data_IF_869386450613
#
_entry.id   IF_869386450613
#
_cell.length_a   1.000
_cell.length_b   1.000
_cell.length_c   1.000
_cell.angle_alpha   90.00
_cell.angle_beta   90.00
_cell.angle_gamma   90.00
#
_symmetry.space_group_name_H-M   'P 1'
#
loop_
_entity.id
_entity.type
_entity.pdbx_description
1 polymer ?
#
# COMPACT_ATOMS: atom_id res chain seq x y z
N UNK A 1 -2.33 -44.86 -20.67
CA UNK A 1 -1.13 -44.48 -21.05
C UNK A 1 -1.56 -43.17 -20.35
N UNK A 2 -1.04 -42.67 -19.22
CA UNK A 2 -1.52 -41.12 -18.41
C UNK A 2 -0.64 -40.44 -18.92
N UNK A 3 -0.89 -39.64 -20.10
CA UNK A 3 -0.18 -38.49 -20.18
C UNK A 3 0.13 -37.48 -19.29
N UNK A 4 1.54 -37.72 -18.80
CA UNK A 4 2.08 -37.08 -18.02
C UNK A 4 1.60 -35.32 -17.59
N UNK A 5 1.19 -35.37 -16.50
CA UNK A 5 0.89 -33.63 -15.75
C UNK A 5 2.49 -32.82 -16.46
N UNK A 6 2.23 -32.18 -17.48
CA UNK A 6 3.59 -31.31 -17.40
C UNK A 6 3.46 -30.10 -16.29
N UNK A 7 4.17 -30.55 -15.43
CA UNK A 7 3.92 -30.06 -14.00
C UNK A 7 4.76 -28.38 -14.49
N UNK A 8 3.55 -26.83 -14.42
CA UNK A 8 4.09 -26.15 -14.69
C UNK A 8 4.68 -25.22 -13.79
N UNK A 9 5.71 -24.54 -14.35
CA UNK A 9 6.70 -24.00 -13.59
C UNK A 9 6.58 -22.52 -13.13
N UNK A 10 6.78 -22.05 -11.55
CA UNK A 10 5.99 -21.09 -11.11
C UNK A 10 6.30 -19.37 -12.59
N UNK A 11 5.93 -18.50 -12.37
CA UNK A 11 6.41 -17.13 -13.26
C UNK A 11 7.42 -16.84 -13.18
N UNK A 12 8.02 -16.79 -14.91
CA UNK A 12 9.36 -16.09 -14.21
C UNK A 12 9.56 -14.32 -13.41
N UNK A 13 10.50 -14.73 -12.77
CA UNK A 13 10.24 -13.93 -11.40
C UNK A 13 10.69 -12.57 -11.84
N UNK A 14 11.36 -12.28 -12.95
CA UNK A 14 11.72 -10.90 -13.48
C UNK A 14 10.74 -9.99 -13.80
N UNK A 15 9.03 -10.70 -14.37
CA UNK A 15 7.88 -10.29 -14.39
C UNK A 15 7.75 -9.46 -13.06
N UNK A 16 7.63 -9.29 -11.82
CA UNK A 16 7.20 -8.75 -10.87
C UNK A 16 8.17 -7.54 -10.25
N UNK A 17 9.19 -7.46 -11.42
CA UNK A 17 9.86 -6.01 -11.35
C UNK A 17 9.37 -4.93 -12.07
N UNK A 18 8.11 -5.19 -12.48
CA UNK A 18 7.40 -4.67 -13.21
C UNK A 18 6.62 -3.57 -12.29
N UNK A 19 6.87 -4.20 -10.87
CA UNK A 19 5.81 -3.48 -9.93
C UNK A 19 6.29 -2.59 -9.49
N UNK A 20 7.56 -2.13 -9.96
CA UNK A 20 8.63 -0.87 -10.22
C UNK A 20 8.19 0.35 -10.47
N UNK A 21 7.51 0.14 -11.23
CA UNK A 21 7.46 0.95 -12.77
C UNK A 21 6.62 2.45 -12.34
N UNK A 22 5.66 1.97 -11.16
CA UNK A 22 5.12 3.32 -10.48
C UNK A 22 5.66 4.12 -9.64
N UNK A 23 6.61 3.38 -8.25
CA UNK A 23 7.53 4.40 -7.84
C UNK A 23 8.73 5.35 -8.92
N UNK A 24 8.93 4.22 -9.56
CA UNK A 24 10.31 5.21 -10.57
C UNK A 24 9.50 6.18 -11.32
N UNK A 25 8.31 6.32 -11.88
CA UNK A 25 7.31 6.81 -12.92
C UNK A 25 7.15 8.00 -11.86
N UNK A 26 7.30 8.21 -10.30
CA UNK A 26 6.71 8.90 -9.62
C UNK A 26 7.94 9.74 -9.12
N UNK A 27 9.04 9.01 -9.28
CA UNK A 27 10.54 9.90 -8.62
C UNK A 27 10.87 10.78 -10.14
N UNK A 28 10.86 9.99 -11.26
CA UNK A 28 11.02 10.40 -12.78
C UNK A 28 10.38 12.32 -12.21
N UNK A 29 9.04 11.85 -12.52
CA UNK A 29 8.26 12.81 -12.72
C UNK A 29 8.14 13.94 -11.43
N UNK A 30 8.18 13.99 -10.33
CA UNK A 30 8.60 14.91 -9.66
C UNK A 30 9.58 15.66 -9.55
N UNK A 31 10.93 14.81 -10.11
CA UNK A 31 12.07 15.50 -10.39
C UNK A 31 11.92 16.32 -11.69
N UNK A 32 11.44 15.80 -12.59
CA UNK A 32 11.30 16.69 -14.19
C UNK A 32 9.97 17.64 -13.40
N UNK A 33 9.27 17.52 -13.00
CA UNK A 33 7.97 18.44 -12.78
C UNK A 33 6.88 18.63 -13.96
N UNK A 34 6.51 19.93 -13.78
CA UNK A 34 5.12 19.71 -15.16
C UNK A 34 4.10 18.79 -15.07
N UNK A 35 4.45 18.87 -16.58
CA UNK A 35 3.54 17.51 -17.04
C UNK A 35 3.37 16.02 -16.48
N UNK A 36 4.97 16.35 -16.49
CA UNK A 36 5.69 14.74 -15.72
C UNK A 36 5.02 14.43 -14.37
N UNK A 37 4.71 15.67 -13.53
CA UNK A 37 4.11 14.91 -12.24
C UNK A 37 2.98 14.17 -12.50
N UNK A 38 2.44 14.04 -13.56
CA UNK A 38 0.74 13.37 -13.29
C UNK A 38 1.16 11.71 -14.23
N UNK A 39 2.38 11.41 -14.51
CA UNK A 39 2.67 10.06 -14.86
C UNK A 39 2.35 8.95 -14.11
N UNK A 40 2.45 9.32 -12.60
CA UNK A 40 2.38 8.19 -11.50
C UNK A 40 0.16 7.82 -12.17
N UNK A 41 -0.12 9.48 -11.62
CA UNK A 41 -1.90 8.75 -11.78
C UNK A 41 -2.14 8.47 -12.97
N UNK A 42 -1.61 8.92 -14.67
CA UNK A 42 -1.78 8.42 -15.92
C UNK A 42 -1.41 6.92 -15.84
N UNK A 43 -0.31 6.08 -15.24
CA UNK A 43 -0.27 4.83 -15.30
C UNK A 43 -1.47 4.23 -14.69
N UNK A 44 -1.42 4.36 -13.23
CA UNK A 44 -2.19 4.11 -11.91
C UNK A 44 -3.54 4.00 -12.38
N UNK A 45 -4.34 4.87 -12.74
CA UNK A 45 -5.41 4.92 -12.98
C UNK A 45 -6.22 4.84 -15.30
N UNK A 46 -5.21 4.72 -15.92
CA UNK A 46 -5.14 4.85 -16.75
C UNK A 46 -5.09 3.47 -17.34
N UNK A 47 -3.63 4.02 -17.39
CA UNK A 47 -2.87 2.55 -17.82
C UNK A 47 -3.12 1.24 -17.62
N UNK A 48 -2.97 0.91 -16.24
CA UNK A 48 -2.98 0.10 -15.62
C UNK A 48 -4.55 -0.60 -15.68
N UNK A 49 -5.26 -0.21 -16.02
CA UNK A 49 -6.68 -0.37 -16.09
C UNK A 49 -6.80 -0.93 -17.14
N UNK A 50 -6.38 -0.08 -18.06
CA UNK A 50 -6.50 -0.81 -19.70
C UNK A 50 -5.83 -1.55 -20.13
N UNK A 51 -4.62 -2.25 -19.33
CA UNK A 51 -3.64 -2.92 -19.66
C UNK A 51 -4.39 -4.45 -18.81
N UNK A 52 -4.82 -4.23 -17.60
CA UNK A 52 -5.88 -5.32 -17.21
C UNK A 52 -7.10 -5.73 -17.66
N UNK A 53 -7.80 -4.89 -18.40
CA UNK A 53 -9.10 -5.58 -19.05
C UNK A 53 -8.29 -5.92 -20.54
N UNK A 54 -7.16 -5.66 -21.07
CA UNK A 54 -6.85 -5.75 -22.43
C UNK A 54 -6.10 -7.27 -22.34
N UNK A 55 -5.12 -7.48 -21.21
CA UNK A 55 -4.56 -8.78 -20.66
C UNK A 55 -5.43 -10.03 -20.30
N UNK A 56 -6.49 -9.21 -19.88
CA UNK A 56 -7.55 -10.22 -19.03
C UNK A 56 -6.79 -11.51 -17.88
N UNK A 57 -7.54 -12.59 -17.82
CA UNK A 57 -7.32 -13.20 -16.82
C UNK A 57 -6.57 -14.43 -17.60
N UNK A 58 -5.61 -14.92 -16.71
CA UNK A 58 -4.90 -16.39 -16.94
C UNK A 58 -5.60 -17.43 -16.80
N UNK A 59 -5.67 -18.25 -17.57
CA UNK A 59 -6.47 -19.31 -17.66
C UNK A 59 -5.58 -20.45 -16.89
N UNK A 60 -4.61 -20.22 -16.95
CA UNK A 60 -3.79 -21.45 -16.20
C UNK A 60 -3.47 -21.12 -14.52
N UNK A 61 -3.42 -21.90 -13.96
CA UNK A 61 -2.70 -21.22 -12.78
C UNK A 61 -1.47 -21.93 -12.49
N UNK A 62 -0.53 -21.37 -12.10
CA UNK A 62 1.17 -21.61 -11.68
C UNK A 62 1.66 -21.59 -10.22
N UNK A 63 1.97 -22.55 -10.09
CA UNK A 63 2.41 -22.74 -8.68
C UNK A 63 3.35 -21.38 -8.24
N UNK A 64 3.19 -21.16 -6.94
CA UNK A 64 4.10 -20.60 -5.79
C UNK A 64 5.66 -21.37 -6.37
N UNK A 65 6.33 -19.92 -6.04
CA UNK A 65 8.33 -20.17 -6.30
C UNK A 65 8.55 -20.75 -4.44
N UNK A 66 9.09 -22.04 -4.81
CA UNK A 66 9.43 -22.35 -3.45
C UNK A 66 10.60 -21.51 -2.47
N UNK A 67 10.92 -20.63 -3.01
CA UNK A 67 11.94 -19.50 -1.91
C UNK A 67 11.46 -18.14 -2.27
N UNK A 68 10.62 -17.88 -0.71
CA UNK A 68 10.69 -16.65 -0.39
C UNK A 68 11.27 -15.20 -0.79
N UNK A 69 12.70 -15.53 -1.14
CA UNK A 69 13.61 -14.54 -1.01
C UNK A 69 13.90 -13.73 -1.84
N UNK A 70 13.49 -13.86 -2.99
CA UNK A 70 13.63 -12.75 -4.18
C UNK A 70 12.20 -11.41 -3.91
N UNK A 71 11.32 -12.26 -3.12
CA UNK A 71 9.78 -11.20 -3.26
C UNK A 71 10.24 -10.64 -1.75
N UNK A 72 11.12 -10.77 -0.86
CA UNK A 72 11.61 -10.30 0.45
C UNK A 72 12.22 -9.02 -0.11
N UNK A 73 12.99 -9.23 -1.28
CA UNK A 73 14.01 -8.25 -1.85
C UNK A 73 13.06 -7.22 -2.07
N UNK A 74 12.29 -7.68 -3.17
CA UNK A 74 11.06 -6.39 -3.87
C UNK A 74 10.75 -5.69 -2.60
N UNK A 75 9.73 -6.57 -1.40
CA UNK A 75 9.70 -5.91 -0.02
C UNK A 75 10.25 -4.62 0.17
N UNK A 76 11.43 -5.21 0.15
CA UNK A 76 12.84 -3.85 1.14
C UNK A 76 13.10 -3.02 -0.49
N UNK A 77 13.07 -3.15 -1.81
CA UNK A 77 13.25 -2.14 -2.71
C UNK A 77 12.25 -1.28 -2.49
N UNK A 78 11.07 -1.47 -2.73
CA UNK A 78 9.47 -0.84 -2.94
C UNK A 78 9.63 -0.25 -1.61
N UNK A 79 9.53 -0.37 -0.15
CA UNK A 79 9.91 0.31 1.34
C UNK A 79 10.62 1.01 1.18
N UNK A 80 12.18 1.12 0.94
CA UNK A 80 13.12 1.75 0.12
C UNK A 80 12.88 3.06 -0.52
N UNK A 81 12.11 2.51 -2.06
CA UNK A 81 12.02 3.62 -2.79
C UNK A 81 10.82 4.69 -2.27
N UNK A 82 10.25 3.91 -1.72
CA UNK A 82 8.93 4.95 -0.77
C UNK A 82 9.63 6.14 -0.15
N UNK A 83 10.48 6.11 0.26
CA UNK A 83 10.84 7.71 0.99
C UNK A 83 11.65 8.55 -0.11
N UNK A 84 12.12 7.75 -1.39
CA UNK A 84 12.21 8.87 -2.40
C UNK A 84 11.51 9.40 -3.32
N UNK A 85 10.28 8.55 -3.65
CA UNK A 85 9.07 8.96 -4.01
C UNK A 85 8.52 10.40 -2.84
N UNK A 86 8.47 10.07 -1.57
CA UNK A 86 8.21 11.00 -0.51
C UNK A 86 8.68 12.49 -0.89
N UNK A 87 10.37 11.65 -0.61
CA UNK A 87 11.44 13.05 -0.62
C UNK A 87 11.13 13.85 -2.13
N UNK A 88 11.42 13.28 -3.07
CA UNK A 88 11.42 13.90 -4.12
C UNK A 88 9.60 14.83 -4.50
N UNK A 89 8.87 14.34 -3.89
CA UNK A 89 7.65 15.13 -3.65
C UNK A 89 7.60 16.32 -2.97
N UNK A 90 8.55 16.52 -2.13
CA UNK A 90 8.45 17.46 -1.55
C UNK A 90 9.46 18.52 -1.69
N UNK A 91 10.81 17.80 -2.06
CA UNK A 91 11.72 18.78 -3.10
C UNK A 91 11.00 19.53 -4.33
N UNK A 92 9.99 18.97 -5.06
CA UNK A 92 9.31 19.33 -5.88
C UNK A 92 8.17 20.77 -5.67
N UNK A 93 7.17 20.24 -4.14
CA UNK A 93 6.33 21.30 -3.61
C UNK A 93 7.33 22.42 -3.09
N UNK A 94 8.12 21.91 -2.61
CA UNK A 94 9.06 23.00 -2.05
C UNK A 94 9.53 24.19 -3.00
N UNK A 95 9.31 23.93 -4.12
CA UNK A 95 9.49 25.25 -5.51
C UNK A 95 8.34 26.27 -5.82
N UNK A 96 7.13 25.28 -5.63
CA UNK A 96 6.34 25.67 -5.76
C UNK A 96 6.07 26.90 -4.99
N UNK A 97 5.36 28.37 -5.90
CA UNK A 97 4.86 29.52 -4.79
C UNK A 97 3.57 29.32 -4.75
N UNK A 98 2.75 28.49 -5.20
CA UNK A 98 1.22 28.02 -4.98
C UNK A 98 0.80 27.22 -5.71
N UNK A 99 -0.08 26.56 -5.14
CA UNK A 99 -1.14 25.38 -5.37
C UNK A 99 -1.62 25.50 -6.57
N UNK A 100 -1.02 24.96 -7.75
CA UNK A 100 -0.92 24.96 -8.87
C UNK A 100 -1.23 23.56 -9.55
N UNK A 101 -2.16 23.28 -11.11
CA UNK A 101 -2.22 21.64 -11.30
C UNK A 101 -1.04 20.34 -10.95
N UNK A 102 -0.25 20.88 -11.47
CA UNK A 102 1.19 20.36 -11.19
C UNK A 102 1.68 20.17 -9.46
N UNK A 103 1.47 20.43 -8.86
CA UNK A 103 1.47 20.18 -7.56
C UNK A 103 0.61 19.03 -7.06
N UNK A 104 -1.29 19.62 -7.31
CA UNK A 104 -2.17 18.68 -7.17
C UNK A 104 -1.76 17.27 -7.89
N UNK A 105 -1.49 17.19 -9.34
CA UNK A 105 -0.98 15.96 -10.21
C UNK A 105 0.31 15.63 -9.18
N UNK A 106 1.38 16.17 -8.61
CA UNK A 106 2.16 15.62 -8.00
C UNK A 106 2.01 15.00 -6.58
N UNK A 107 1.30 15.31 -5.61
CA UNK A 107 0.77 15.12 -4.80
C UNK A 107 -0.19 13.88 -4.80
N UNK A 108 -1.39 13.64 -5.97
CA UNK A 108 -2.47 12.76 -6.68
C UNK A 108 -1.32 11.06 -6.76
N UNK A 109 -0.38 11.80 -7.86
CA UNK A 109 1.10 10.22 -8.11
C UNK A 109 1.64 9.93 -6.99
N UNK A 110 1.94 11.07 -6.10
CA UNK A 110 2.65 10.44 -4.20
C UNK A 110 1.91 9.56 -3.78
N UNK A 111 0.47 10.00 -3.83
CA UNK A 111 -0.31 9.21 -2.78
C UNK A 111 -0.78 8.20 -3.58
N UNK A 112 -1.21 7.59 -4.66
CA UNK A 112 -1.74 6.58 -5.18
C UNK A 112 -0.23 5.54 -5.57
N UNK A 113 0.93 5.78 -5.67
CA UNK A 113 2.16 5.07 -5.84
C UNK A 113 2.46 4.57 -4.22
N UNK A 114 2.03 6.05 -2.74
CA UNK A 114 1.82 5.22 -1.62
C UNK A 114 0.95 3.89 -1.23
N UNK A 115 -0.13 3.95 -1.47
CA UNK A 115 -1.07 3.34 -1.68
C UNK A 115 -0.82 1.97 -2.34
N UNK A 116 -0.69 1.96 -3.13
CA UNK A 116 -0.34 0.93 -4.06
C UNK A 116 1.10 0.29 -3.81
N UNK A 117 2.03 0.70 -3.56
CA UNK A 117 3.10 0.35 -3.27
C UNK A 117 3.78 0.25 -1.80
N UNK A 118 3.49 1.39 -0.99
CA UNK A 118 4.28 1.69 0.25
C UNK A 118 2.76 0.97 1.66
N UNK A 119 2.05 0.88 1.26
CA UNK A 119 0.76 0.46 2.12
C UNK A 119 1.30 -0.78 1.85
N UNK A 120 0.89 -1.81 0.46
CA UNK A 120 1.19 -3.33 0.17
C UNK A 120 2.00 -3.99 1.32
N UNK A 121 3.13 -3.05 0.75
CA UNK A 121 4.92 -3.41 1.33
C UNK A 121 4.93 -3.28 3.24
N UNK A 122 3.95 -2.05 3.83
CA UNK A 122 3.97 -2.28 5.16
C UNK A 122 3.07 -3.35 5.30
N UNK A 123 1.77 -3.87 5.09
CA UNK A 123 1.81 -4.71 5.26
C UNK A 123 1.79 -6.00 5.42
N UNK A 124 2.64 -6.66 4.49
CA UNK A 124 3.43 -7.90 4.46
C UNK A 124 4.94 -7.64 5.95
N UNK A 125 5.22 -6.95 5.58
CA UNK A 125 6.40 -6.33 6.25
C UNK A 125 6.05 -6.12 8.09
N UNK A 126 5.06 -6.03 8.02
CA UNK A 126 3.87 -5.18 9.72
C UNK A 126 3.87 -6.88 10.26
N UNK A 127 3.69 -7.69 9.49
CA UNK A 127 3.67 -8.94 10.31
C UNK A 127 4.87 -9.85 10.80
N UNK A 128 6.19 -9.12 10.28
CA UNK A 128 7.44 -9.58 10.78
C UNK A 128 6.75 -9.47 12.22
N UNK A 129 8.53 -9.90 13.20
CA UNK A 129 8.25 -10.17 14.25
C UNK A 129 8.28 -8.53 15.07
N UNK A 130 8.01 -8.34 16.13
CA UNK A 130 7.86 -6.91 16.78
C UNK A 130 9.70 -6.05 16.74
N UNK A 131 9.62 -5.30 16.42
CA UNK A 131 11.19 -4.74 16.37
C UNK A 131 12.18 -5.62 15.93
N UNK A 132 12.06 -6.26 14.87
CA UNK A 132 12.70 -6.25 13.33
C UNK A 132 12.82 -5.35 12.70
N UNK A 133 13.64 -5.75 11.92
CA UNK A 133 14.51 -4.46 10.80
C UNK A 133 12.70 -4.41 9.68
N UNK A 134 12.37 -5.44 9.17
CA UNK A 134 11.05 -5.43 8.84
C UNK A 134 10.00 -4.75 9.27
N UNK A 135 9.87 -4.87 10.03
CA UNK A 135 8.47 -4.65 11.21
C UNK A 135 8.79 -2.70 11.69
N UNK A 136 10.09 -2.43 11.68
CA UNK A 136 10.67 -1.15 11.81
C UNK A 136 10.02 -0.15 10.36
N UNK A 137 10.42 -0.92 9.07
CA UNK A 137 10.31 -0.14 8.06
C UNK A 137 8.90 -0.47 7.55
N UNK A 138 7.81 -1.12 8.27
CA UNK A 138 6.33 -1.04 7.75
C UNK A 138 6.10 -0.13 8.71
N UNK A 139 6.85 0.31 10.18
CA UNK A 139 6.15 1.38 11.02
C UNK A 139 6.72 2.65 10.41
N UNK A 140 7.02 2.63 10.09
CA UNK A 140 8.05 3.85 9.41
C UNK A 140 7.06 4.60 8.12
N UNK A 141 6.98 3.51 6.94
CA UNK A 141 6.06 3.24 6.19
C UNK A 141 4.38 4.07 5.99
N UNK A 142 4.12 3.33 7.09
CA UNK A 142 2.52 3.70 7.80
C UNK A 142 3.04 5.00 8.29
N UNK A 143 3.64 5.09 9.29
CA UNK A 143 3.73 6.75 9.55
C UNK A 143 3.58 7.98 8.44
N UNK A 144 4.97 7.53 7.55
CA UNK A 144 4.81 8.46 6.32
C UNK A 144 3.61 9.24 5.84
N UNK A 145 2.34 8.10 5.92
CA UNK A 145 1.10 8.22 4.63
C UNK A 145 0.23 8.69 5.70
N UNK A 146 0.44 8.68 7.24
CA UNK A 146 -0.66 8.86 8.32
C UNK A 146 -1.40 7.77 8.52
N UNK A 147 -1.10 6.49 8.40
CA UNK A 147 -1.58 5.50 8.80
C UNK A 147 -1.31 4.28 9.71
N UNK A 148 -0.64 5.08 10.49
CA UNK A 148 0.16 4.23 11.72
C UNK A 148 -0.75 3.32 12.64
N UNK A 149 -1.76 2.90 12.40
CA UNK A 149 -3.26 2.45 13.27
C UNK A 149 -3.51 1.35 12.19
N UNK A 150 -3.22 0.99 11.36
CA UNK A 150 -3.23 -0.01 9.98
C UNK A 150 -2.68 -1.34 10.60
N UNK A 151 -1.84 -1.55 11.52
CA UNK A 151 -0.94 -2.78 11.83
C UNK A 151 -1.31 -3.45 13.08
N UNK A 152 -2.07 -2.24 13.79
CA UNK A 152 -3.27 -2.88 15.01
C UNK A 152 -4.57 -3.24 14.65
N UNK A 153 -5.13 -2.52 14.09
CA UNK A 153 -6.65 -2.94 12.83
C UNK A 153 -6.19 -4.12 12.07
N UNK A 154 -5.40 -4.28 11.43
CA UNK A 154 -5.23 -5.00 10.44
C UNK A 154 -5.12 -6.70 11.32
N UNK A 155 -3.65 -6.67 12.43
CA UNK A 155 -3.49 -7.88 12.82
C UNK A 155 -4.18 -8.30 14.10
N UNK A 156 -5.38 -7.24 14.60
CA UNK A 156 -5.70 -7.55 16.02
C UNK A 156 -7.35 -7.81 15.28
N UNK A 157 -8.22 -6.77 14.32
CA UNK A 157 -9.44 -7.12 13.98
C UNK A 157 -9.31 -8.13 12.80
N UNK A 158 -8.96 -6.86 11.98
CA UNK A 158 -9.66 -7.66 10.24
C UNK A 158 -8.87 -9.15 10.03
N UNK A 159 -7.91 -9.56 10.55
CA UNK A 159 -7.67 -11.41 10.48
C UNK A 159 -8.88 -11.86 11.19
N UNK A 160 -9.11 -11.58 12.25
CA UNK A 160 -9.74 -12.32 13.02
C UNK A 160 -11.58 -12.12 12.91
N UNK A 161 -11.87 -11.16 11.51
CA UNK A 161 -13.49 -10.69 12.11
C UNK A 161 -13.68 -10.72 10.26
N UNK A 162 -12.75 -10.95 9.24
CA UNK A 162 -12.86 -10.64 7.66
C UNK A 162 -14.32 -11.01 7.42
N UNK A 163 -14.84 -10.36 6.37
CA UNK A 163 -16.14 -10.49 6.39
C UNK A 163 -17.42 -10.44 7.09
N UNK A 164 -16.95 -9.85 8.51
CA UNK A 164 -17.91 -9.65 9.20
C UNK A 164 -18.88 -8.04 9.76
N UNK A 165 -19.39 -8.01 10.62
CA UNK A 165 -20.11 -6.52 10.17
C UNK A 165 -18.58 -5.96 11.40
N UNK A 166 -18.13 -6.56 12.41
CA UNK A 166 -16.75 -6.55 13.58
C UNK A 166 -15.57 -5.92 12.65
N UNK A 167 -15.36 -5.99 11.50
CA UNK A 167 -14.19 -5.48 10.82
C UNK A 167 -14.70 -4.46 9.97
N UNK A 168 -13.78 -3.37 10.24
CA UNK A 168 -14.18 -1.64 9.28
C UNK A 168 -13.53 -1.62 8.13
N UNK A 169 -13.20 -3.16 7.72
CA UNK A 169 -11.99 -3.27 6.37
C UNK A 169 -12.83 -3.62 5.70
N UNK A 170 -13.75 -4.92 6.17
CA UNK A 170 -14.39 -5.60 5.07
C UNK A 170 -15.83 -4.78 4.44
N UNK A 171 -16.05 -4.57 3.17
CA UNK A 171 -17.26 -4.06 2.53
C UNK A 171 -18.43 -4.50 3.21
N UNK A 172 -19.57 -4.34 3.21
CA UNK A 172 -20.89 -4.91 3.89
C UNK A 172 -21.49 -5.51 2.49
N UNK A 173 -22.80 -5.97 2.63
CA UNK A 173 -23.29 -6.08 1.71
C UNK A 173 -23.92 -5.31 0.82
N UNK A 174 -24.15 -4.68 -0.21
CA UNK A 174 -24.57 -4.13 -1.06
C UNK A 174 -24.16 -2.86 -0.98
N UNK A 175 -23.02 -2.66 -0.38
CA UNK A 175 -22.23 -1.23 0.05
C UNK A 175 -21.42 -0.48 -1.26
N UNK A 176 -22.11 0.55 -1.70
CA UNK A 176 -21.66 1.41 -2.74
C UNK A 176 -20.09 1.72 -2.60
N UNK A 177 -19.11 1.60 -3.04
CA UNK A 177 -17.93 2.05 -2.99
C UNK A 177 -17.43 3.14 -2.21
N UNK A 178 -18.17 4.35 -2.40
CA UNK A 178 -18.37 5.52 -1.71
C UNK A 178 -18.45 5.75 -0.47
N UNK A 179 -19.72 4.44 0.26
CA UNK A 179 -19.83 4.50 1.47
C UNK A 179 -18.94 4.04 2.02
N UNK A 180 -18.40 2.94 1.60
CA UNK A 180 -17.54 2.13 1.83
C UNK A 180 -16.53 2.87 2.26
N UNK A 181 -15.71 3.79 1.76
CA UNK A 181 -14.77 4.41 1.81
C UNK A 181 -14.85 5.56 2.81
N UNK A 182 -16.38 6.04 2.71
CA UNK A 182 -16.23 7.16 3.80
C UNK A 182 -16.18 6.17 5.33
N UNK A 183 -16.84 5.31 5.36
CA UNK A 183 -16.82 4.58 6.57
C UNK A 183 -15.84 3.82 7.04
N UNK A 184 -15.23 3.14 5.93
CA UNK A 184 -13.70 2.39 6.19
C UNK A 184 -12.61 2.92 7.53
N UNK A 185 -12.21 3.84 6.40
CA UNK A 185 -11.28 4.60 6.95
C UNK A 185 -11.18 5.00 8.65
N UNK A 186 -12.24 6.36 9.02
CA UNK A 186 -12.42 6.50 10.29
C UNK A 186 -12.52 4.86 11.32
N UNK A 187 -13.64 4.05 10.26
CA UNK A 187 -14.15 2.42 11.33
C UNK A 187 -12.68 1.90 12.03
N UNK A 188 -11.89 1.74 11.26
CA UNK A 188 -10.38 1.19 11.01
C UNK A 188 -9.81 2.13 12.30
N UNK A 189 -9.59 2.87 12.17
CA UNK A 189 -8.92 4.14 13.34
C UNK A 189 -9.80 3.91 14.45
N UNK A 190 -10.90 4.22 14.90
CA UNK A 190 -11.81 3.57 15.60
C UNK A 190 -11.69 2.08 16.22
N UNK A 191 -11.25 1.41 15.43
CA UNK A 191 -11.67 0.10 15.47
C UNK A 191 -9.99 -0.77 16.42
N UNK A 192 -9.26 -0.21 15.94
CA UNK A 192 -7.37 0.11 16.31
C UNK A 192 -7.51 1.06 17.88
N UNK A 193 -8.51 1.80 18.21
CA UNK A 193 -8.57 2.08 19.52
C UNK A 193 -9.49 1.60 20.74
N UNK A 194 -9.98 0.61 19.63
CA UNK A 194 -10.65 -0.18 20.74
C UNK A 194 -9.78 -1.51 21.50
N UNK A 195 -8.93 -1.71 20.25
CA UNK A 195 -8.11 -2.94 20.56
C UNK A 195 -7.41 -1.99 21.91
N UNK A 196 -6.54 -1.08 21.86
CA UNK A 196 -5.48 -0.47 22.87
C UNK A 196 -6.65 -0.02 24.43
N UNK A 197 -7.80 0.24 23.61
CA UNK A 197 -8.73 0.87 25.04
C UNK A 197 -9.13 -0.62 25.94
N UNK A 198 -9.09 -1.60 25.16
CA UNK A 198 -9.59 -3.09 26.37
C UNK A 198 -8.07 -3.34 26.31
N UNK A 199 -7.01 -3.28 25.85
CA UNK A 199 -5.57 -3.39 26.81
C UNK A 199 -5.72 -2.04 28.04
N UNK A 200 -6.19 -1.60 28.29
CA UNK A 200 -6.44 -0.49 29.61
C UNK A 200 -5.79 0.75 29.14
N UNK A 201 -5.14 1.27 28.03
CA UNK A 201 -4.46 2.06 27.46
C UNK A 201 -5.73 3.49 26.61
N UNK A 202 -5.98 4.12 26.92
CA UNK A 202 -7.15 5.31 27.01
C UNK A 202 -6.80 6.65 26.40
N UNK A 203 -7.64 7.06 26.17
CA UNK A 203 -7.18 8.79 26.15
C UNK A 203 -5.94 9.11 24.97
N UNK A 204 -5.16 10.04 25.61
CA UNK A 204 -3.51 10.25 25.39
C UNK A 204 -2.76 9.27 25.58
N UNK A 205 -3.01 8.19 26.36
CA UNK A 205 -1.94 6.84 26.26
C UNK A 205 -2.26 6.18 25.48
N UNK A 206 -3.46 6.09 24.72
CA UNK A 206 -3.85 4.88 23.86
C UNK A 206 -2.54 5.44 22.22
N UNK A 207 -2.10 4.06 21.57
CA UNK A 207 -0.84 4.22 20.66
C UNK A 207 -1.09 4.83 19.52
N UNK A 208 -2.66 4.41 19.15
CA UNK A 208 -3.23 5.06 17.75
C UNK A 208 -3.09 5.99 17.97
N UNK A 209 -3.84 6.75 18.95
CA UNK A 209 -3.93 8.33 19.15
C UNK A 209 -2.75 8.87 19.25
N UNK A 210 -1.54 8.49 20.03
CA UNK A 210 -0.50 9.37 19.92
C UNK A 210 0.25 9.25 18.47
N UNK A 211 0.01 8.25 18.01
CA UNK A 211 0.86 8.21 16.13
C UNK A 211 -0.16 8.85 15.67
N UNK A 212 -0.75 9.58 15.89
CA UNK A 212 -1.87 10.71 14.86
C UNK A 212 -1.63 11.76 15.30
N UNK A 213 -1.73 11.92 16.52
CA UNK A 213 -0.99 13.42 17.10
C UNK A 213 0.60 14.09 16.86
N UNK A 214 1.03 13.13 16.45
CA UNK A 214 2.83 13.69 16.28
C UNK A 214 2.95 13.41 14.85
#
# INVERSE_FOLDING_TARGET
>A
MYMGENKLSPEPWFLHLLGLISPILVISGNLMGGFFTAMGVIFIWVIGPLLDVLLGKSKVYRPPRDSGTPFEILLWVHGILHFFVIGTFFMFAFQQNEINLWLIAAAMSTGLCSGASAIVTAHELGHHKPKSPGWILARLLLFSVNYSHFTTEHNHVHHRWVATEKDSASARLDEGLWFFWLRTIPGQFISACRVHNKKGRRGLKNPTIQQFLM
#
